data_IF_787037338218
#
_entry.id   IF_787037338218
#
_cell.length_a   1.000
_cell.length_b   1.000
_cell.length_c   1.000
_cell.angle_alpha   90.00
_cell.angle_beta   90.00
_cell.angle_gamma   90.00
#
_symmetry.space_group_name_H-M   'P 1'
#
loop_
_entity.id
_entity.type
_entity.pdbx_description
1 polymer ?
#
# COMPACT_ATOMS: atom_id res chain seq x y z
N UNK A 1 -20.91 38.28 -34.25
CA UNK A 1 -20.18 37.73 -32.98
C UNK A 1 -20.78 36.04 -32.76
N UNK A 2 -21.86 35.07 -33.63
CA UNK A 2 -21.79 33.95 -33.59
C UNK A 2 -20.31 33.31 -33.76
N UNK A 3 -19.80 33.83 -34.72
CA UNK A 3 -18.11 32.40 -35.16
C UNK A 3 -17.16 32.82 -34.10
N UNK A 4 -17.29 34.07 -33.29
CA UNK A 4 -16.29 34.08 -32.24
C UNK A 4 -16.90 33.62 -31.01
N UNK A 5 -18.05 33.67 -30.71
CA UNK A 5 -18.56 32.92 -29.59
C UNK A 5 -18.38 31.18 -29.48
N UNK A 6 -18.57 30.50 -31.37
CA UNK A 6 -18.65 29.44 -30.95
C UNK A 6 -17.07 29.28 -31.07
N UNK A 7 -16.13 30.02 -31.37
CA UNK A 7 -14.80 29.32 -31.43
C UNK A 7 -14.08 29.71 -29.85
N UNK A 8 -14.81 30.71 -29.08
CA UNK A 8 -14.55 30.15 -27.27
C UNK A 8 -15.12 29.15 -26.38
N UNK A 9 -16.13 28.83 -27.37
CA UNK A 9 -16.85 27.85 -26.88
C UNK A 9 -16.14 26.35 -26.95
N UNK A 10 -15.68 26.14 -27.64
CA UNK A 10 -14.77 25.13 -28.19
C UNK A 10 -13.14 24.84 -27.82
N UNK A 11 -13.16 26.31 -27.58
CA UNK A 11 -11.59 26.61 -26.54
C UNK A 11 -11.50 26.11 -25.11
N UNK A 12 -13.30 26.74 -25.05
CA UNK A 12 -13.75 26.09 -23.28
C UNK A 12 -13.73 24.57 -23.01
N UNK A 13 -14.42 23.86 -24.26
CA UNK A 13 -14.70 22.39 -23.98
C UNK A 13 -13.37 21.74 -23.91
N UNK A 14 -12.39 22.21 -24.76
CA UNK A 14 -10.80 21.43 -24.85
C UNK A 14 -9.96 21.66 -23.67
N UNK A 15 -10.39 23.23 -22.90
CA UNK A 15 -9.60 23.71 -21.71
C UNK A 15 -9.93 22.94 -20.72
N UNK A 16 -11.25 22.26 -20.39
CA UNK A 16 -12.12 21.62 -19.44
C UNK A 16 -11.30 19.90 -19.70
N UNK A 17 -11.21 19.08 -21.08
CA UNK A 17 -10.93 17.97 -21.11
C UNK A 17 -9.67 17.94 -20.95
N UNK A 18 -8.55 18.96 -21.64
CA UNK A 18 -7.40 18.99 -21.02
C UNK A 18 -6.97 19.04 -19.11
N UNK A 19 -8.16 19.55 -18.53
CA UNK A 19 -8.07 19.95 -17.14
C UNK A 19 -8.53 18.97 -16.34
N UNK A 20 -9.35 18.06 -16.32
CA UNK A 20 -10.02 16.82 -16.38
C UNK A 20 -9.05 15.56 -16.64
N UNK A 21 -8.31 15.47 -17.88
CA UNK A 21 -6.96 14.61 -18.08
C UNK A 21 -6.15 15.10 -17.12
N UNK A 22 -5.83 16.48 -16.86
CA UNK A 22 -4.46 16.72 -15.65
C UNK A 22 -4.90 15.93 -13.89
N UNK A 23 -5.97 16.13 -13.89
CA UNK A 23 -6.93 15.85 -12.73
C UNK A 23 -7.16 14.38 -12.39
N UNK A 24 -7.06 13.81 -13.67
CA UNK A 24 -6.97 12.02 -13.09
C UNK A 24 -6.01 11.38 -13.37
N UNK A 25 -4.91 12.01 -14.33
CA UNK A 25 -3.41 11.66 -14.16
C UNK A 25 -2.45 11.76 -12.27
N UNK A 26 -3.08 13.24 -12.28
CA UNK A 26 -2.65 13.62 -10.63
C UNK A 26 -3.40 12.58 -9.56
N UNK A 27 -4.38 12.07 -9.66
CA UNK A 27 -5.06 11.60 -8.68
C UNK A 27 -4.82 10.05 -8.75
N UNK A 28 -4.58 9.84 -9.93
CA UNK A 28 -3.99 8.06 -10.19
C UNK A 28 -2.20 8.40 -9.37
N UNK A 29 -2.05 9.64 -9.53
CA UNK A 29 -0.38 9.27 -8.80
C UNK A 29 -0.31 9.80 -7.15
N UNK A 30 -1.31 10.16 -6.48
CA UNK A 30 -1.47 10.55 -5.57
C UNK A 30 -1.83 8.88 -4.88
N UNK A 31 -2.95 8.32 -5.40
CA UNK A 31 -3.47 7.05 -4.98
C UNK A 31 -1.80 5.95 -5.07
N UNK A 32 -1.36 5.98 -6.05
CA UNK A 32 -0.10 4.87 -6.18
C UNK A 32 0.89 5.40 -4.88
N UNK A 33 0.70 6.76 -4.15
CA UNK A 33 1.78 7.50 -3.61
C UNK A 33 1.39 6.77 -1.94
N UNK A 34 0.14 7.06 -1.72
CA UNK A 34 -0.68 6.77 -0.57
C UNK A 34 -0.35 5.22 -0.39
N UNK A 35 -0.43 3.91 -1.45
CA UNK A 35 -0.37 2.52 -1.28
C UNK A 35 0.76 2.21 -0.70
N UNK A 36 1.58 3.11 -1.28
CA UNK A 36 3.30 2.55 -1.28
C UNK A 36 3.60 3.21 0.02
N UNK A 37 3.25 4.35 0.43
CA UNK A 37 3.12 4.56 2.37
C UNK A 37 2.49 4.07 2.74
N UNK A 38 1.15 3.64 2.85
CA UNK A 38 0.88 2.38 3.88
C UNK A 38 1.63 1.26 3.75
N UNK A 39 2.06 0.71 3.11
CA UNK A 39 3.09 -0.06 2.15
C UNK A 39 4.28 -0.02 3.72
N UNK A 40 4.95 0.83 3.59
CA UNK A 40 6.20 1.42 3.76
C UNK A 40 5.84 1.10 5.47
N UNK A 41 5.10 2.36 5.88
CA UNK A 41 4.51 2.26 7.72
C UNK A 41 4.27 0.94 7.87
N UNK A 42 4.03 0.00 7.02
CA UNK A 42 3.88 -1.58 7.79
C UNK A 42 4.84 -2.34 8.03
N UNK A 43 5.93 -2.11 7.25
CA UNK A 43 7.08 -2.69 7.50
C UNK A 43 7.95 -1.87 8.66
N UNK A 44 7.59 -0.86 8.38
CA UNK A 44 8.33 -0.08 9.43
C UNK A 44 8.32 -0.59 10.87
N UNK A 45 6.35 -0.59 10.75
CA UNK A 45 5.98 -1.12 12.10
C UNK A 45 6.41 -2.58 12.58
N UNK A 46 6.71 -3.24 11.62
CA UNK A 46 7.02 -4.81 11.37
C UNK A 46 8.53 -4.55 12.53
N UNK A 47 9.60 -3.67 11.55
CA UNK A 47 10.66 -3.74 11.70
C UNK A 47 10.72 -3.17 13.59
N UNK A 48 10.44 -2.35 13.87
CA UNK A 48 10.22 -1.96 14.93
C UNK A 48 9.93 -2.95 16.08
N UNK A 49 8.57 -3.78 15.89
CA UNK A 49 8.71 -4.63 17.07
C UNK A 49 9.51 -5.80 16.70
N UNK A 50 10.07 -6.21 15.70
CA UNK A 50 11.66 -6.60 15.82
C UNK A 50 12.91 -6.99 16.71
N UNK A 51 13.01 -5.26 16.07
CA UNK A 51 13.76 -4.27 17.10
C UNK A 51 13.77 -4.13 18.72
N UNK A 52 12.21 -4.65 19.34
CA UNK A 52 11.66 -3.82 20.44
C UNK A 52 11.68 -5.25 20.94
N UNK A 53 10.92 -6.21 20.49
CA UNK A 53 10.50 -7.43 21.38
C UNK A 53 11.82 -8.51 20.88
N UNK A 54 12.15 -8.96 22.15
CA UNK A 54 13.28 -9.83 21.31
C UNK A 54 12.61 -11.17 21.42
N UNK A 55 12.01 -11.21 22.27
CA UNK A 55 10.89 -12.81 21.98
C UNK A 55 10.54 -12.88 20.77
N UNK A 56 9.75 -11.81 20.37
CA UNK A 56 9.22 -12.38 18.69
C UNK A 56 9.73 -12.92 18.02
N UNK A 57 11.42 -12.31 18.42
CA UNK A 57 12.45 -12.78 17.48
C UNK A 57 12.97 -13.61 17.48
N UNK A 58 12.89 -14.34 19.02
CA UNK A 58 13.48 -15.77 19.23
C UNK A 58 12.09 -16.41 18.69
N UNK A 59 10.57 -16.55 18.88
CA UNK A 59 10.02 -17.41 18.22
C UNK A 59 9.85 -17.40 17.06
N UNK A 60 9.99 -16.37 16.45
CA UNK A 60 10.03 -16.65 14.76
C UNK A 60 11.45 -17.33 14.64
N UNK A 61 13.04 -17.42 15.54
CA UNK A 61 13.97 -18.07 14.94
C UNK A 61 13.56 -19.42 15.56
N UNK A 62 13.44 -19.71 16.03
CA UNK A 62 12.69 -21.54 16.71
C UNK A 62 11.76 -21.84 15.52
N UNK A 63 11.11 -21.08 15.38
CA UNK A 63 9.78 -21.72 14.26
C UNK A 63 10.61 -21.81 12.41
N UNK A 64 11.98 -21.36 12.58
CA UNK A 64 12.64 -21.51 11.33
C UNK A 64 13.34 -22.50 11.35
N UNK A 65 13.13 -22.85 12.37
CA UNK A 65 14.28 -24.20 12.98
C UNK A 65 13.86 -25.24 13.08
N UNK A 66 12.45 -25.04 12.83
CA UNK A 66 11.41 -26.54 13.45
C UNK A 66 11.59 -26.81 14.78
N UNK A 67 12.32 -26.23 15.87
CA UNK A 67 12.33 -26.14 17.17
C UNK A 67 10.57 -26.29 17.52
N UNK A 68 10.48 -27.24 18.67
CA UNK A 68 9.08 -27.59 19.21
C UNK A 68 8.92 -26.11 20.05
N UNK A 69 7.43 -25.62 19.30
CA UNK A 69 6.65 -24.08 20.06
C UNK A 69 5.71 -24.62 21.47
N UNK A 70 5.62 -24.08 22.33
CA UNK A 70 4.82 -23.91 23.71
C UNK A 70 3.50 -23.27 22.75
N UNK A 71 2.54 -23.90 23.79
CA UNK A 71 0.96 -22.78 22.69
C UNK A 71 1.40 -21.58 22.77
N UNK A 72 1.89 -20.83 23.95
CA UNK A 72 2.07 -19.54 23.59
C UNK A 72 3.09 -18.85 22.69
N UNK A 73 4.05 -19.76 22.15
CA UNK A 73 4.88 -19.26 21.13
C UNK A 73 4.34 -19.33 19.98
N UNK A 74 3.21 -20.62 19.70
CA UNK A 74 2.85 -20.79 18.61
C UNK A 74 1.89 -19.70 18.18
N UNK A 75 0.77 -19.31 19.32
CA UNK A 75 -0.11 -18.26 19.21
C UNK A 75 0.37 -16.85 18.73
N UNK A 76 1.62 -16.77 19.14
CA UNK A 76 2.50 -15.66 18.72
C UNK A 76 3.09 -15.65 17.25
N UNK A 77 3.44 -16.78 17.10
CA UNK A 77 4.08 -17.05 15.94
C UNK A 77 3.21 -17.15 14.42
N UNK A 78 1.51 -17.53 14.87
CA UNK A 78 0.75 -17.68 13.85
C UNK A 78 0.11 -16.27 14.29
N UNK A 79 0.08 -15.20 14.83
CA UNK A 79 0.00 -13.77 14.60
C UNK A 79 1.05 -13.15 14.01
N UNK A 80 1.87 -13.50 14.02
CA UNK A 80 3.69 -12.88 12.82
C UNK A 80 2.55 -13.63 11.69
N UNK A 81 2.23 -14.81 11.40
CA UNK A 81 2.48 -15.12 9.75
C UNK A 81 1.23 -14.69 9.48
N UNK A 82 0.30 -14.29 10.32
CA UNK A 82 -1.62 -13.50 10.03
C UNK A 82 -0.66 -11.94 9.23
N UNK A 83 0.07 -11.52 9.88
CA UNK A 83 0.72 -10.42 9.51
C UNK A 83 1.29 -10.20 8.31
N UNK A 84 2.35 -10.82 7.97
CA UNK A 84 2.65 -11.30 6.87
C UNK A 84 1.99 -11.65 5.68
N UNK A 85 1.05 -12.73 5.46
CA UNK A 85 0.05 -12.67 4.71
C UNK A 85 -0.77 -11.60 4.30
N UNK A 86 -1.16 -10.78 5.40
CA UNK A 86 -1.70 -9.71 5.49
C UNK A 86 -1.34 -8.26 4.15
N UNK A 87 0.40 -8.66 4.41
CA UNK A 87 1.03 -7.53 3.79
C UNK A 87 1.52 -8.53 2.42
N UNK A 88 1.41 -9.52 1.91
CA UNK A 88 1.72 -10.32 0.72
C UNK A 88 0.12 -10.10 0.14
N UNK A 89 -0.62 -9.54 0.59
CA UNK A 89 -2.20 -9.92 0.11
C UNK A 89 -2.66 -8.27 -0.58
N UNK A 90 -1.66 -6.99 0.57
CA UNK A 90 -2.03 -5.84 0.30
C UNK A 90 -0.56 -5.77 -0.89
N UNK A 91 0.10 -5.99 -1.09
CA UNK A 91 1.46 -6.17 -1.70
C UNK A 91 1.05 -6.81 -3.59
N UNK A 92 0.24 -7.93 -3.50
CA UNK A 92 -0.42 -8.39 -4.68
C UNK A 92 -1.46 -7.39 -5.02
N UNK A 93 -2.74 -6.85 -4.31
CA UNK A 93 -3.64 -5.94 -4.53
C UNK A 93 -3.23 -4.83 -5.62
N UNK A 94 -2.04 -4.25 -4.54
CA UNK A 94 -1.10 -3.05 -5.38
C UNK A 94 -0.80 -3.53 -6.48
N UNK A 95 -0.19 -4.38 -7.00
CA UNK A 95 0.51 -4.78 -8.41
C UNK A 95 -0.95 -5.25 -9.26
N UNK A 96 -2.01 -5.75 -8.84
CA UNK A 96 -3.31 -5.80 -9.62
C UNK A 96 -3.70 -4.70 -9.99
N UNK A 97 -3.96 -3.65 -9.53
CA UNK A 97 -4.73 -2.40 -9.02
C UNK A 97 -3.35 -0.94 -10.11
N UNK A 98 -2.19 -1.76 -10.62
CA UNK A 98 -1.08 -0.35 -10.68
C UNK A 98 -1.36 -0.35 -12.43
#
# INVERSE_FOLDING_TARGET
MTAVANFLGVIGIIGSLVFVGLGLRQNQQIAKVSAYQALTEQIAAYNQVMLTEPEINRVRIAALENEELSDSEEERYRGFWRMLQRQAEFAYLQYEMA
#
